data_IF_224927250817
#
_entry.id   IF_224927250817
#
_cell.length_a   1.000
_cell.length_b   1.000
_cell.length_c   1.000
_cell.angle_alpha   90.00
_cell.angle_beta   90.00
_cell.angle_gamma   90.00
#
_symmetry.space_group_name_H-M   'P 1'
#
loop_
_entity.id
_entity.type
_entity.pdbx_description
1 polymer ?
#
# COMPACT_ATOMS: atom_id res chain seq x y z
N UNK A 1 10.45 -0.16 -6.92
CA UNK A 1 11.06 -0.36 -5.66
C UNK A 1 9.96 -0.73 -4.51
N UNK A 2 9.87 -1.98 -3.31
CA UNK A 2 8.68 -2.25 -2.49
C UNK A 2 9.30 -2.08 -1.06
N UNK A 3 8.93 -0.92 -0.32
CA UNK A 3 9.34 -0.97 1.10
C UNK A 3 7.86 -0.76 1.57
N UNK A 4 7.92 -1.14 3.17
CA UNK A 4 7.58 -1.39 4.36
C UNK A 4 7.57 -1.35 5.66
N UNK A 5 6.92 -1.15 6.23
CA UNK A 5 6.87 -1.11 7.96
C UNK A 5 6.14 -0.74 8.80
N UNK A 6 6.47 -1.05 10.14
CA UNK A 6 5.79 -0.44 11.26
C UNK A 6 5.65 1.18 11.25
N UNK A 7 4.56 2.06 12.16
CA UNK A 7 4.16 3.14 12.51
C UNK A 7 4.71 3.29 13.92
N UNK A 8 6.00 4.13 14.07
CA UNK A 8 6.97 4.61 15.33
C UNK A 8 6.87 5.99 15.15
N UNK A 9 5.96 6.71 14.86
CA UNK A 9 5.61 7.83 15.64
C UNK A 9 4.79 8.10 16.60
N UNK A 10 5.89 8.69 17.55
CA UNK A 10 5.44 9.67 18.44
C UNK A 10 4.26 10.39 18.69
N UNK A 11 3.82 10.74 17.71
CA UNK A 11 3.14 12.08 17.60
C UNK A 11 1.58 11.33 17.67
N UNK A 12 1.02 10.50 17.72
CA UNK A 12 -0.01 9.75 17.40
C UNK A 12 -1.47 10.22 16.54
N UNK A 13 -0.72 10.46 15.62
CA UNK A 13 -1.43 11.12 14.46
C UNK A 13 -1.64 10.19 13.28
N UNK A 14 -1.18 9.37 13.45
CA UNK A 14 -1.60 7.84 12.72
C UNK A 14 -2.99 7.71 12.53
N UNK A 15 -3.91 8.23 12.65
CA UNK A 15 -5.30 7.82 13.04
C UNK A 15 -5.36 6.10 13.22
N UNK A 16 -4.71 5.42 13.83
CA UNK A 16 -4.79 4.30 13.91
C UNK A 16 -4.45 2.85 13.06
N UNK A 17 -3.60 3.90 11.80
CA UNK A 17 -2.64 3.17 10.96
C UNK A 17 -1.53 2.00 11.81
N UNK A 18 -1.24 1.39 11.65
CA UNK A 18 -0.12 0.19 12.35
C UNK A 18 0.79 0.41 11.18
N UNK A 19 1.36 0.30 9.68
CA UNK A 19 1.74 -0.35 8.98
C UNK A 19 1.80 0.53 7.82
N UNK A 20 2.64 0.63 6.95
CA UNK A 20 2.86 1.07 5.49
C UNK A 20 3.30 0.74 4.92
N UNK A 21 3.17 0.36 3.24
CA UNK A 21 3.84 -0.09 2.11
C UNK A 21 3.63 0.63 1.15
N UNK A 22 5.02 0.93 0.65
CA UNK A 22 5.25 2.11 -1.04
C UNK A 22 6.20 1.01 -1.74
N UNK A 23 5.47 1.23 -2.75
CA UNK A 23 5.52 0.69 -3.87
C UNK A 23 5.65 2.25 -5.03
N UNK A 24 6.80 1.75 -5.60
CA UNK A 24 7.73 3.22 -6.60
C UNK A 24 7.53 2.11 -8.11
N UNK A 25 6.65 2.64 -8.87
CA UNK A 25 6.58 2.64 -10.34
C UNK A 25 6.87 3.77 -11.00
N UNK A 26 7.53 3.17 -12.38
CA UNK A 26 8.06 4.42 -13.24
C UNK A 26 6.85 5.29 -13.94
N UNK A 27 6.07 4.34 -14.40
CA UNK A 27 5.39 4.82 -15.16
C UNK A 27 4.03 4.79 -14.67
N UNK A 28 2.64 4.95 -14.76
CA UNK A 28 1.01 5.29 -14.61
C UNK A 28 1.02 3.58 -15.30
N UNK A 29 1.21 3.28 -16.25
CA UNK A 29 1.14 1.79 -17.09
C UNK A 29 1.50 0.65 -16.02
N UNK A 30 2.78 0.74 -15.30
CA UNK A 30 3.12 -0.15 -14.77
C UNK A 30 2.31 -0.76 -14.00
N UNK A 31 1.65 0.20 -13.06
CA UNK A 31 0.91 0.70 -11.77
C UNK A 31 -0.20 -0.32 -12.35
N UNK A 32 -0.83 0.21 -13.44
CA UNK A 32 -2.80 -0.32 -13.71
C UNK A 32 -2.58 -1.42 -13.89
N UNK A 33 -1.73 -1.93 -14.73
CA UNK A 33 -0.91 -3.21 -14.98
C UNK A 33 -0.72 -4.58 -13.07
N UNK A 34 -0.08 -3.74 -12.64
CA UNK A 34 0.23 -4.28 -11.03
C UNK A 34 -1.20 -4.54 -10.69
N UNK A 35 -2.27 -3.47 -10.56
CA UNK A 35 -3.57 -3.91 -10.36
C UNK A 35 -4.61 -4.62 -10.62
N UNK A 36 -3.93 -5.40 -11.93
CA UNK A 36 -5.23 -5.92 -12.07
C UNK A 36 -4.47 -7.41 -12.46
N UNK A 37 -3.10 -7.68 -11.87
CA UNK A 37 -2.27 -8.48 -12.39
C UNK A 37 -3.07 -9.75 -11.58
N UNK A 38 -2.92 -10.97 -11.53
CA UNK A 38 -3.87 -12.02 -11.10
C UNK A 38 -2.73 -12.41 -9.85
N UNK A 39 -1.52 -12.37 -9.20
CA UNK A 39 -0.91 -12.27 -8.25
C UNK A 39 -1.24 -11.09 -7.01
N UNK A 40 -1.25 -10.17 -7.80
CA UNK A 40 -1.81 -8.67 -6.70
C UNK A 40 -3.52 -9.26 -6.36
N UNK A 41 -4.13 -9.84 -7.07
CA UNK A 41 -5.29 -9.99 -7.10
C UNK A 41 -5.64 -10.94 -5.94
N UNK A 42 -4.90 -11.94 -5.77
CA UNK A 42 -4.70 -13.07 -4.95
C UNK A 42 -4.07 -12.61 -3.55
N UNK A 43 -3.70 -11.91 -3.96
CA UNK A 43 -2.80 -11.23 -2.47
C UNK A 43 -3.72 -10.13 -1.71
N UNK A 44 -4.45 -9.50 -2.49
CA UNK A 44 -5.57 -8.42 -1.84
C UNK A 44 -6.51 -9.29 -1.33
N UNK A 45 -6.96 -10.54 -1.92
CA UNK A 45 -8.29 -11.54 -1.55
C UNK A 45 -7.89 -12.08 -0.18
N UNK A 46 -6.38 -12.34 -0.06
CA UNK A 46 -5.71 -12.79 1.37
C UNK A 46 -5.81 -11.79 2.45
N UNK A 47 -5.32 -10.44 2.00
CA UNK A 47 -4.55 -9.58 3.11
C UNK A 47 -6.50 -8.79 3.32
N UNK A 48 -7.64 -8.79 2.87
CA UNK A 48 -8.57 -8.07 3.53
C UNK A 48 -8.92 -9.24 4.60
N UNK A 49 -9.35 -9.71 4.72
CA UNK A 49 -9.92 -10.55 5.97
C UNK A 49 -8.93 -9.89 7.37
N UNK A 50 -7.64 -9.70 6.99
CA UNK A 50 -6.52 -9.14 8.36
C UNK A 50 -6.83 -7.53 8.27
N UNK A 51 -7.14 -6.90 7.80
CA UNK A 51 -6.96 -5.40 7.71
C UNK A 51 -8.75 -4.79 8.98
N UNK A 52 -8.55 -4.10 9.40
CA UNK A 52 -9.76 -3.38 9.92
C UNK A 52 -9.89 -1.90 9.33
N UNK A 53 -9.00 -1.94 8.67
CA UNK A 53 -9.18 -0.39 7.56
C UNK A 53 -7.91 0.05 6.44
N UNK A 54 -8.19 0.46 5.81
CA UNK A 54 -7.03 0.68 5.10
C UNK A 54 -7.74 2.19 4.12
N UNK A 55 -6.29 2.54 3.71
CA UNK A 55 -6.08 3.73 2.90
C UNK A 55 -5.28 3.51 1.86
N UNK A 56 -5.21 4.02 0.47
CA UNK A 56 -4.46 4.01 -0.56
C UNK A 56 -4.02 5.42 -1.38
N UNK A 57 -3.20 5.82 -1.08
CA UNK A 57 -2.53 7.41 -1.63
C UNK A 57 -2.13 7.03 -3.18
N UNK A 58 -2.09 7.81 -4.41
CA UNK A 58 -1.22 7.36 -5.75
C UNK A 58 -0.56 8.88 -5.94
N UNK A 59 0.77 9.14 -6.03
CA UNK A 59 1.09 10.38 -6.18
C UNK A 59 2.11 10.35 -7.04
N UNK A 60 2.85 11.39 -7.75
CA UNK A 60 3.50 11.89 -8.03
C UNK A 60 4.92 12.82 -7.19
N UNK A 61 5.97 11.80 -6.93
CA UNK A 61 6.63 12.38 -6.37
C UNK A 61 7.39 13.80 -6.62
N UNK A 62 7.47 14.94 -5.79
CA UNK A 62 8.36 16.15 -6.44
C UNK A 62 9.34 16.44 -5.92
#
# INVERSE_FOLDING_TARGET
AYEWGTNVSPEGLNDGFTHCFTLTFAHAEDRDAYLVHPAHRRFVANLKPCLAKSLVLDYWAR
#
